data_IF_159376186685
#
_entry.id   IF_159376186685
#
_cell.length_a   1.000
_cell.length_b   1.000
_cell.length_c   1.000
_cell.angle_alpha   90.00
_cell.angle_beta   90.00
_cell.angle_gamma   90.00
#
_symmetry.space_group_name_H-M   'P 1'
#
loop_
_entity.id
_entity.type
_entity.pdbx_description
1 polymer ?
#
# COMPACT_ATOMS: atom_id res chain seq x y z
N UNK A 1 28.29 2.31 -4.15
CA UNK A 1 27.73 2.65 -5.36
C UNK A 1 27.00 4.19 -5.19
N UNK A 2 26.26 4.99 -6.20
CA UNK A 2 25.52 5.99 -5.89
C UNK A 2 24.33 5.70 -5.67
N UNK A 3 23.49 5.96 -5.03
CA UNK A 3 21.90 5.64 -4.86
C UNK A 3 21.12 6.34 -5.92
N UNK A 4 20.17 5.05 -6.45
CA UNK A 4 19.44 5.16 -7.63
C UNK A 4 18.29 5.21 -6.94
N UNK A 5 17.60 5.67 -8.40
CA UNK A 5 16.15 5.42 -8.24
C UNK A 5 15.55 4.51 -8.41
N UNK A 6 15.97 3.15 -8.73
CA UNK A 6 15.73 2.15 -8.97
C UNK A 6 15.89 1.28 -7.73
N UNK A 7 16.71 1.60 -7.06
CA UNK A 7 17.20 1.16 -5.49
C UNK A 7 15.63 1.85 -4.07
N UNK A 8 15.50 2.55 -4.75
CA UNK A 8 14.29 3.42 -3.74
C UNK A 8 13.06 2.51 -4.45
N UNK A 9 13.08 2.46 -5.70
CA UNK A 9 11.77 1.73 -6.11
C UNK A 9 11.88 0.12 -5.64
N UNK A 10 13.02 -0.49 -5.06
CA UNK A 10 13.53 -1.42 -5.15
C UNK A 10 12.93 -2.10 -3.25
N UNK A 11 13.15 -1.02 -2.43
CA UNK A 11 12.85 -0.73 -1.24
C UNK A 11 11.69 -0.78 -1.35
N UNK A 12 10.84 -0.17 -2.07
CA UNK A 12 9.48 0.31 -1.83
C UNK A 12 8.57 -1.04 -1.92
N UNK A 13 9.21 -1.54 -3.03
CA UNK A 13 8.34 -2.84 -3.73
C UNK A 13 8.41 -3.83 -1.88
N UNK A 14 9.17 -3.63 -1.48
CA UNK A 14 9.42 -4.31 -0.79
C UNK A 14 8.48 -4.09 0.87
N UNK A 15 9.06 -2.98 1.00
CA UNK A 15 7.52 -1.82 1.94
C UNK A 15 6.26 -2.07 1.90
N UNK A 16 5.78 -1.84 0.45
CA UNK A 16 4.15 -2.66 -0.18
C UNK A 16 3.81 -3.93 0.38
N UNK A 17 5.02 -4.35 -0.35
CA UNK A 17 4.74 -6.11 -0.19
C UNK A 17 4.42 -7.39 0.99
N UNK A 18 5.51 -6.38 2.07
CA UNK A 18 5.59 -7.22 3.14
C UNK A 18 4.59 -6.11 4.21
N UNK A 19 4.36 -5.23 4.34
CA UNK A 19 3.56 -4.54 5.20
C UNK A 19 2.46 -3.72 4.93
N UNK A 20 2.09 -3.66 3.56
CA UNK A 20 0.76 -3.28 2.98
C UNK A 20 1.08 -1.65 3.37
N UNK A 21 2.03 -0.97 3.45
CA UNK A 21 2.56 0.52 4.09
C UNK A 21 3.72 1.04 3.08
N UNK A 22 3.48 2.36 3.39
CA UNK A 22 5.17 3.25 2.33
C UNK A 22 5.94 3.30 3.14
N UNK A 23 7.40 2.97 2.94
CA UNK A 23 8.65 3.66 3.74
C UNK A 23 8.26 5.08 4.20
N UNK A 24 8.88 5.12 5.51
CA UNK A 24 8.97 6.70 6.37
C UNK A 24 10.08 7.02 5.71
N UNK A 25 10.31 8.27 5.71
CA UNK A 25 12.02 8.86 5.23
C UNK A 25 13.48 7.61 5.93
N UNK A 26 13.22 7.66 7.29
CA UNK A 26 14.57 7.05 7.76
C UNK A 26 14.30 5.82 7.65
N UNK A 27 12.73 5.08 7.27
CA UNK A 27 13.45 3.87 6.62
C UNK A 27 14.01 3.73 5.03
N UNK A 28 13.55 4.36 4.37
CA UNK A 28 13.82 4.47 2.99
C UNK A 28 15.58 4.64 2.78
N UNK A 29 15.62 5.56 3.39
CA UNK A 29 17.19 5.73 3.50
C UNK A 29 18.46 4.76 4.06
N UNK A 30 17.76 4.13 5.13
CA UNK A 30 17.89 2.82 5.65
C UNK A 30 18.51 1.64 5.24
N UNK A 31 17.68 1.06 4.49
CA UNK A 31 16.98 0.43 3.73
C UNK A 31 18.03 0.39 2.24
N UNK A 32 17.72 1.48 1.89
CA UNK A 32 18.23 1.87 0.23
C UNK A 32 20.13 1.92 0.38
N UNK A 33 20.25 2.66 1.55
CA UNK A 33 22.12 2.45 1.98
C UNK A 33 22.36 1.32 2.21
N UNK A 34 21.76 0.30 2.54
CA UNK A 34 21.60 -1.50 2.97
C UNK A 34 22.08 -1.79 1.43
N UNK A 35 21.03 -1.66 0.64
CA UNK A 35 21.57 -2.22 -0.27
C UNK A 35 22.44 -1.53 -1.72
N UNK A 36 22.36 -0.31 -0.94
CA UNK A 36 23.83 0.20 -1.83
C UNK A 36 25.19 -0.37 -1.34
N UNK A 37 25.54 -0.69 -0.05
CA UNK A 37 26.51 -1.88 0.58
C UNK A 37 26.91 -3.18 0.04
N UNK A 38 25.63 -3.44 -0.11
CA UNK A 38 25.40 -5.00 -0.82
C UNK A 38 25.70 -5.05 -2.20
N UNK A 39 25.54 -3.74 -2.68
CA UNK A 39 26.36 -4.19 -3.78
C UNK A 39 24.61 -4.00 -4.71
N UNK A 40 24.07 -3.73 -4.98
CA UNK A 40 22.05 -3.40 -5.12
C UNK A 40 21.89 -4.53 -6.41
N UNK A 41 22.56 -6.08 -6.08
CA UNK A 41 22.16 -6.86 -6.55
C UNK A 41 20.81 -7.96 -6.25
N UNK A 42 20.47 -8.95 -7.18
CA UNK A 42 18.97 -9.52 -6.88
C UNK A 42 19.11 -10.69 -5.43
N UNK A 43 20.44 -10.94 -5.12
CA UNK A 43 21.09 -11.21 -3.55
C UNK A 43 20.95 -10.65 -2.31
N UNK A 44 21.39 -9.26 -3.21
CA UNK A 44 21.23 -8.43 -1.88
C UNK A 44 19.51 -8.22 -1.99
N UNK A 45 19.15 -7.72 -2.61
CA UNK A 45 17.26 -7.90 -2.52
C UNK A 45 16.75 -9.00 -1.24
N UNK A 46 17.54 -9.75 -2.21
CA UNK A 46 16.22 -11.46 -1.15
C UNK A 46 17.04 -11.29 0.23
N UNK A 47 18.45 -10.78 0.43
CA UNK A 47 18.86 -10.29 1.73
C UNK A 47 18.37 -9.27 2.45
N UNK A 48 18.00 -8.09 1.70
CA UNK A 48 17.33 -7.26 2.61
C UNK A 48 15.60 -7.62 2.81
N UNK A 49 15.28 -8.38 2.28
CA UNK A 49 14.03 -8.94 2.08
C UNK A 49 13.78 -9.74 3.54
N UNK A 50 14.80 -10.56 4.12
CA UNK A 50 14.96 -11.50 4.91
C UNK A 50 15.02 -10.97 6.27
N UNK A 51 16.17 -9.94 6.29
CA UNK A 51 16.82 -8.85 7.46
C UNK A 51 14.89 -8.06 7.49
N UNK A 52 14.01 -7.57 6.38
CA UNK A 52 12.94 -6.84 7.30
C UNK A 52 12.39 -7.23 7.48
N UNK A 53 12.11 -8.45 6.98
CA UNK A 53 11.44 -9.54 7.78
C UNK A 53 11.11 -10.55 9.09
N UNK A 54 12.57 -10.09 9.42
CA UNK A 54 13.37 -10.41 10.33
C UNK A 54 13.46 -9.27 11.94
N UNK A 55 12.97 -8.12 11.56
CA UNK A 55 12.50 -6.72 12.01
C UNK A 55 11.35 -6.95 13.20
N UNK A 56 11.59 -6.48 14.85
CA UNK A 56 10.72 -6.54 15.45
C UNK A 56 9.35 -5.59 15.19
N UNK A 57 9.53 -4.69 14.60
CA UNK A 57 8.37 -4.23 13.90
C UNK A 57 7.50 -5.26 12.97
N UNK A 58 7.83 -5.79 12.12
CA UNK A 58 7.33 -7.32 11.35
C UNK A 58 7.09 -8.10 11.72
N UNK A 59 6.88 -8.20 13.02
CA UNK A 59 6.42 -9.20 14.06
C UNK A 59 5.28 -9.12 14.61
N UNK A 60 4.36 -7.84 14.28
CA UNK A 60 2.86 -6.96 14.27
C UNK A 60 2.22 -7.55 12.92
N UNK A 61 2.91 -7.53 11.77
CA UNK A 61 2.61 -8.06 10.92
C UNK A 61 2.41 -9.73 10.49
N UNK A 62 3.83 -10.12 11.04
CA UNK A 62 3.75 -11.58 10.64
C UNK A 62 4.81 -12.09 12.31
N UNK A 63 3.58 -12.30 12.60
CA UNK A 63 3.70 -12.93 14.37
C UNK A 63 4.40 -14.65 13.88
N UNK A 64 4.80 -14.89 15.30
CA UNK A 64 6.14 -16.15 14.63
C UNK A 64 5.34 -17.65 14.84
N UNK A 65 3.87 -17.76 15.34
CA UNK A 65 3.63 -18.89 15.31
C UNK A 65 3.01 -19.00 13.92
N UNK A 66 2.56 -18.06 12.91
CA UNK A 66 2.27 -17.94 11.77
C UNK A 66 2.85 -19.58 10.83
N UNK A 67 2.16 -20.01 9.97
CA UNK A 67 2.30 -21.15 9.15
C UNK A 67 3.07 -20.39 7.82
N UNK A 68 3.79 -21.25 7.09
CA UNK A 68 4.19 -20.77 5.92
C UNK A 68 2.85 -20.14 4.87
N UNK A 69 1.70 -21.43 4.92
CA UNK A 69 0.63 -20.86 4.31
C UNK A 69 -0.33 -19.22 4.52
N UNK A 70 -0.31 -19.03 5.92
CA UNK A 70 -0.61 -17.85 6.29
C UNK A 70 0.28 -16.58 5.92
N UNK A 71 1.48 -16.75 6.29
CA UNK A 71 2.45 -15.91 5.62
C UNK A 71 2.09 -15.63 3.90
N UNK A 72 2.00 -16.78 3.45
CA UNK A 72 1.99 -16.44 2.03
C UNK A 72 0.66 -15.92 1.59
N UNK A 73 -0.80 -16.23 2.50
CA UNK A 73 -1.61 -15.32 2.18
C UNK A 73 -1.84 -14.34 2.80
N UNK A 74 -0.55 -13.41 3.29
CA UNK A 74 -0.54 -11.75 3.32
C UNK A 74 0.21 -11.43 3.01
N UNK A 75 1.03 -12.35 1.69
CA UNK A 75 2.07 -11.65 0.94
C UNK A 75 0.87 -11.62 -0.46
N UNK A 76 0.32 -11.89 -0.40
CA UNK A 76 -0.87 -12.47 -1.73
C UNK A 76 -1.99 -10.81 -1.57
N UNK A 77 -2.36 -10.66 -0.16
CA UNK A 77 -2.85 -9.73 -0.51
C UNK A 77 -2.19 -8.41 -0.50
N UNK A 78 -1.11 -8.37 0.09
CA UNK A 78 -0.02 -7.08 0.07
C UNK A 78 0.00 -6.80 -2.01
N UNK A 79 0.61 -7.94 -2.13
CA UNK A 79 1.22 -7.55 -3.37
C UNK A 79 0.60 -7.97 -4.77
N UNK A 80 -0.43 -8.75 -4.56
CA UNK A 80 -2.07 -8.83 -5.04
C UNK A 80 -2.85 -8.05 -5.63
N UNK A 81 -2.77 -7.86 -4.11
CA UNK A 81 -4.41 -6.77 -3.71
C UNK A 81 -5.71 -7.53 -3.58
N UNK A 82 -5.57 -8.80 -4.12
CA UNK A 82 -6.66 -9.51 -3.40
C UNK A 82 -6.38 -11.00 -2.99
N UNK A 83 -7.40 -11.90 -2.27
CA UNK A 83 -7.38 -12.85 -1.74
C UNK A 83 -6.81 -14.15 -2.73
N UNK A 84 -5.72 -15.02 -2.27
CA UNK A 84 -5.48 -15.96 -3.19
C UNK A 84 -6.12 -16.99 -3.42
N UNK A 85 -6.11 -17.42 -4.82
CA UNK A 85 -6.86 -18.62 -5.31
C UNK A 85 -6.56 -19.65 -4.73
N UNK A 86 -7.02 -21.31 -4.60
CA UNK A 86 -6.50 -22.40 -3.94
C UNK A 86 -5.43 -22.52 -4.57
N UNK A 87 -5.26 -22.51 -5.98
CA UNK A 87 -3.74 -23.04 -6.50
C UNK A 87 -2.56 -22.47 -6.90
N UNK A 88 -3.07 -20.80 -6.56
CA UNK A 88 -2.07 -19.75 -6.60
C UNK A 88 -1.50 -20.00 -5.08
N UNK A 89 -2.49 -20.00 -3.99
CA UNK A 89 -1.77 -20.51 -2.69
C UNK A 89 -0.98 -21.34 -2.22
N UNK A 90 -1.46 -22.59 -2.90
CA UNK A 90 -0.67 -24.19 -2.44
C UNK A 90 0.53 -23.79 -3.50
N UNK A 91 0.73 -23.02 -4.70
CA UNK A 91 1.88 -23.27 -5.62
C UNK A 91 3.04 -22.37 -4.67
N UNK A 92 2.72 -20.87 -4.00
CA UNK A 92 3.83 -20.21 -3.32
C UNK A 92 3.95 -21.19 -2.35
N UNK A 93 2.95 -21.49 -1.56
CA UNK A 93 2.94 -22.10 -0.02
C UNK A 93 4.25 -23.57 -0.70
N UNK A 94 4.21 -24.19 -0.85
CA UNK A 94 4.88 -25.23 -1.90
C UNK A 94 6.67 -24.64 -2.17
N UNK A 95 6.86 -23.23 -2.33
CA UNK A 95 7.49 -23.07 -3.14
C UNK A 95 8.49 -22.15 -1.52
N UNK A 96 7.69 -21.66 -0.45
CA UNK A 96 7.94 -21.13 1.17
C UNK A 96 8.71 -22.95 1.38
N UNK A 97 7.54 -23.69 1.89
CA UNK A 97 8.23 -24.94 2.38
C UNK A 97 9.23 -26.00 1.47
N UNK A 98 9.99 -25.51 0.39
CA UNK A 98 11.22 -25.92 -0.19
C UNK A 98 12.34 -25.82 0.57
N UNK A 99 13.26 -26.68 0.81
CA UNK A 99 14.29 -26.68 1.58
C UNK A 99 15.21 -25.41 1.10
N UNK A 100 15.83 -25.04 2.11
CA UNK A 100 16.29 -23.10 1.69
C UNK A 100 15.41 -22.00 1.41
N UNK A 101 14.28 -22.47 1.28
CA UNK A 101 13.49 -21.19 0.68
C UNK A 101 13.09 -20.55 1.96
N UNK A 102 13.58 -19.04 2.29
CA UNK A 102 12.88 -18.06 3.39
C UNK A 102 11.92 -17.16 2.57
N UNK A 103 11.20 -16.40 3.39
CA UNK A 103 10.24 -15.71 3.44
C UNK A 103 10.28 -14.54 2.17
N UNK A 104 11.68 -14.03 2.52
CA UNK A 104 12.61 -12.76 1.82
C UNK A 104 12.76 -13.44 0.10
N UNK A 105 13.01 -14.32 0.09
CA UNK A 105 13.76 -15.45 -1.42
C UNK A 105 12.09 -15.95 -2.00
N UNK A 106 11.15 -15.50 -1.62
CA UNK A 106 9.17 -15.57 -1.93
C UNK A 106 9.22 -14.62 -2.17
N UNK A 107 9.03 -13.57 -1.49
CA UNK A 107 7.67 -12.36 -1.16
C UNK A 107 9.21 -11.59 -2.45
N UNK A 108 10.25 -11.70 -2.58
CA UNK A 108 10.97 -11.05 -3.99
C UNK A 108 10.46 -12.08 -5.21
N UNK A 109 10.68 -13.06 -5.33
CA UNK A 109 10.00 -13.67 -6.51
C UNK A 109 8.37 -13.42 -6.75
N UNK A 110 7.55 -13.09 -5.63
CA UNK A 110 6.14 -12.68 -6.15
C UNK A 110 5.97 -11.40 -6.47
N UNK A 111 7.07 -10.53 -6.19
CA UNK A 111 7.17 -9.20 -6.81
C UNK A 111 7.56 -9.22 -7.97
N UNK A 112 8.95 -9.83 -8.45
CA UNK A 112 9.05 -9.58 -9.74
C UNK A 112 7.94 -10.67 -10.28
N UNK A 113 7.31 -11.54 -10.32
CA UNK A 113 6.31 -12.04 -11.16
C UNK A 113 4.61 -11.20 -11.45
N UNK A 114 4.82 -10.23 -10.14
CA UNK A 114 3.36 -9.13 -10.10
C UNK A 114 3.99 -8.23 -11.43
N UNK A 115 5.11 -7.86 -10.98
CA UNK A 115 5.73 -6.62 -11.69
C UNK A 115 6.38 -6.56 -13.59
N UNK A 116 6.23 -7.92 -13.73
CA UNK A 116 6.57 -8.17 -14.98
C UNK A 116 5.58 -8.81 -15.82
N UNK A 117 4.23 -8.70 -15.22
CA UNK A 117 3.30 -9.30 -15.80
C UNK A 117 2.55 -9.34 -17.30
N UNK A 118 2.47 -9.42 -17.87
CA UNK A 118 2.17 -9.00 -19.15
C UNK A 118 0.54 -8.52 -19.32
N UNK A 119 0.74 -7.33 -20.14
CA UNK A 119 -0.58 -7.20 -20.53
C UNK A 119 -1.54 -7.51 -21.12
N UNK A 120 -0.61 -8.59 -22.27
CA UNK A 120 -1.68 -10.01 -22.82
C UNK A 120 -2.48 -10.71 -22.23
N UNK A 121 -1.86 -10.75 -20.88
CA UNK A 121 -2.47 -11.45 -19.98
C UNK A 121 -3.97 -11.91 -18.97
N UNK A 122 -4.16 -12.04 -17.85
CA UNK A 122 -5.95 -11.99 -17.37
C UNK A 122 -5.98 -10.70 -16.95
N UNK A 123 -7.38 -10.28 -17.30
CA UNK A 123 -7.63 -9.10 -16.57
C UNK A 123 -7.31 -8.48 -15.29
N UNK A 124 -7.64 -9.80 -14.52
CA UNK A 124 -7.26 -9.45 -12.79
C UNK A 124 -5.71 -9.60 -12.82
N UNK A 125 -4.59 -10.39 -13.16
CA UNK A 125 -3.65 -10.34 -13.28
C UNK A 125 -3.01 -8.91 -13.41
N UNK A 126 -3.28 -7.99 -14.54
CA UNK A 126 -3.44 -6.95 -15.00
C UNK A 126 -3.63 -6.07 -13.68
N UNK A 127 -4.52 -5.96 -13.34
CA UNK A 127 -5.56 -5.58 -12.33
C UNK A 127 -4.56 -5.53 -11.37
N UNK A 128 -3.55 -6.52 -11.00
CA UNK A 128 -2.75 -6.30 -9.73
C UNK A 128 -1.60 -5.77 -10.26
N UNK A 129 -0.91 -6.24 -11.12
CA UNK A 129 0.35 -5.72 -11.57
C UNK A 129 0.09 -4.14 -11.33
N UNK A 130 -0.88 -3.42 -12.43
CA UNK A 130 -1.09 -2.15 -12.23
C UNK A 130 -1.37 -1.11 -10.91
N UNK A 131 -2.24 -2.28 -9.86
CA UNK A 131 -2.37 -1.87 -8.25
C UNK A 131 -1.08 -2.00 -7.51
N UNK A 132 -0.42 -2.96 -7.75
CA UNK A 132 0.93 -2.97 -6.99
C UNK A 132 1.94 -1.94 -8.05
N UNK A 133 2.13 -1.55 -9.02
CA UNK A 133 2.85 -0.77 -9.36
C UNK A 133 2.65 0.61 -8.88
N UNK A 134 0.81 1.48 -9.15
CA UNK A 134 0.19 2.47 -8.70
C UNK A 134 0.89 2.32 -6.72
N UNK A 135 1.09 1.55 -5.89
CA UNK A 135 1.33 1.64 -4.74
C UNK A 135 2.63 2.14 -4.18
N UNK A 136 3.47 1.06 -5.36
CA UNK A 136 4.74 1.62 -5.30
C UNK A 136 5.34 2.95 -5.26
N UNK A 137 4.78 3.29 -6.58
CA UNK A 137 4.71 4.38 -6.91
C UNK A 137 4.45 5.90 -6.05
N UNK A 138 3.35 5.45 -5.33
CA UNK A 138 3.09 6.34 -4.11
C UNK A 138 3.94 6.58 -3.18
N UNK A 139 4.26 5.51 -2.59
CA UNK A 139 5.06 4.74 -1.42
C UNK A 139 6.52 5.59 -1.67
N UNK A 140 6.97 5.36 -2.49
CA UNK A 140 8.28 6.04 -3.05
C UNK A 140 8.04 7.44 -2.78
N UNK A 141 7.32 7.79 -3.45
CA UNK A 141 6.71 9.50 -3.21
C UNK A 141 6.73 9.99 -1.87
N UNK A 142 6.13 9.02 -0.98
CA UNK A 142 5.76 9.28 0.15
C UNK A 142 6.99 9.38 0.98
N UNK A 143 8.33 8.29 1.05
CA UNK A 143 9.69 7.82 1.84
C UNK A 143 10.21 9.09 1.13
N UNK A 144 10.62 9.52 0.17
CA UNK A 144 11.45 10.01 -0.51
C UNK A 144 10.73 11.99 -0.40
N UNK A 145 9.57 12.05 0.32
CA UNK A 145 9.52 13.46 0.73
C UNK A 145 9.54 13.39 2.33
N UNK A 146 10.47 12.14 2.77
CA UNK A 146 10.60 12.00 4.12
C UNK A 146 10.02 12.34 5.40
N UNK A 147 8.36 11.87 4.90
CA UNK A 147 7.12 12.16 5.82
C UNK A 147 7.37 10.52 6.79
N UNK A 148 7.13 10.81 8.28
CA UNK A 148 6.91 9.78 9.21
C UNK A 148 6.37 9.08 8.40
N UNK A 149 5.91 7.81 9.70
CA UNK A 149 5.21 6.69 9.93
C UNK A 149 3.60 6.31 9.96
N UNK A 150 2.82 7.83 10.39
CA UNK A 150 1.69 8.24 10.69
C UNK A 150 0.83 7.72 9.43
N UNK A 151 1.08 8.44 8.10
CA UNK A 151 0.52 7.94 7.13
C UNK A 151 0.52 6.89 5.92
N UNK A 152 2.07 6.13 6.56
CA UNK A 152 2.40 5.48 5.67
C UNK A 152 1.42 3.92 5.13
N UNK A 153 0.32 3.81 6.11
CA UNK A 153 -0.75 3.02 5.57
C UNK A 153 -1.59 4.04 4.74
N UNK A 154 -2.20 4.89 5.76
CA UNK A 154 -3.83 5.60 5.08
C UNK A 154 -3.08 6.01 3.30
N UNK A 155 -1.73 5.99 3.37
CA UNK A 155 -1.60 6.68 2.06
C UNK A 155 -2.07 5.87 0.72
N UNK A 156 -2.00 4.76 1.09
CA UNK A 156 -2.21 3.76 -0.03
C UNK A 156 -3.41 3.10 -0.12
N UNK A 157 -4.28 3.69 0.77
CA UNK A 157 -5.75 2.59 1.34
C UNK A 157 -6.35 3.40 0.46
N UNK A 158 -6.10 4.19 -0.53
CA UNK A 158 -7.22 4.74 -1.83
C UNK A 158 -6.79 4.41 -3.04
N UNK A 159 -5.57 4.23 -3.22
CA UNK A 159 -4.58 4.00 -4.49
C UNK A 159 -5.06 1.98 -5.12
N UNK A 160 -6.06 2.44 -6.20
CA UNK A 160 -6.50 1.55 -7.06
C UNK A 160 -5.64 1.04 -8.35
N UNK A 161 -5.85 0.37 -9.38
CA UNK A 161 -5.45 0.11 -10.56
C UNK A 161 -5.24 1.47 -11.78
N UNK A 162 -5.96 2.00 -11.26
CA UNK A 162 -6.09 3.25 -12.27
C UNK A 162 -5.48 4.78 -11.49
N UNK A 163 -4.53 5.02 -12.72
CA UNK A 163 -3.80 6.68 -12.36
C UNK A 163 -4.26 7.47 -11.48
N UNK A 164 -5.46 7.65 -11.74
CA UNK A 164 -5.92 8.98 -10.97
C UNK A 164 -6.03 8.88 -9.55
N UNK A 165 -5.65 7.76 -8.83
CA UNK A 165 -5.63 7.32 -7.80
C UNK A 165 -4.46 7.80 -7.00
N UNK A 166 -3.23 7.57 -8.14
CA UNK A 166 -2.14 8.22 -7.74
C UNK A 166 -2.01 9.71 -7.96
N UNK A 167 -2.91 10.37 -8.84
CA UNK A 167 -2.52 11.44 -8.81
C UNK A 167 -3.06 11.99 -7.44
N UNK A 168 -4.46 11.53 -6.99
CA UNK A 168 -5.31 12.01 -5.77
C UNK A 168 -4.17 11.54 -4.34
N UNK A 169 -3.22 10.44 -4.66
CA UNK A 169 -2.02 10.88 -3.34
C UNK A 169 -1.02 11.37 -3.37
N UNK A 170 -0.34 11.46 -4.37
CA UNK A 170 0.62 12.59 -4.75
C UNK A 170 -0.18 13.90 -4.47
N UNK A 171 -1.03 14.25 -4.48
CA UNK A 171 -1.23 15.31 -4.40
C UNK A 171 -1.38 15.80 -2.71
N UNK A 172 -2.20 14.77 -1.94
CA UNK A 172 -2.15 14.58 -0.77
C UNK A 172 -0.72 14.12 0.19
N UNK A 173 -0.12 13.93 -0.68
CA UNK A 173 2.00 13.80 -0.08
C UNK A 173 2.11 15.61 -0.07
N UNK A 174 1.98 15.56 -0.86
CA UNK A 174 2.51 17.34 -1.21
C UNK A 174 1.81 18.63 -0.25
N UNK A 175 0.54 18.53 0.13
CA UNK A 175 -0.17 19.17 0.81
C UNK A 175 -0.55 18.81 2.26
N UNK A 176 -0.59 17.66 2.31
CA UNK A 176 -0.78 17.03 3.96
C UNK A 176 0.34 17.88 5.45
N UNK A 177 1.61 18.13 4.68
CA UNK A 177 2.80 18.14 5.20
C UNK A 177 3.26 17.24 6.71
N UNK A 178 2.58 16.05 6.53
CA UNK A 178 2.97 14.71 7.86
C UNK A 178 1.38 14.79 8.76
N UNK A 179 0.63 15.58 9.21
CA UNK A 179 -0.72 15.89 9.44
C UNK A 179 -1.22 14.15 9.04
N UNK A 180 -1.99 13.81 9.38
CA UNK A 180 -3.27 12.72 9.63
C UNK A 180 -3.75 12.71 8.40
N UNK A 181 -3.48 12.09 7.93
CA UNK A 181 -4.50 11.64 5.99
C UNK A 181 -5.34 10.92 6.55
N UNK A 182 -6.74 11.44 6.81
CA UNK A 182 -7.87 10.71 7.04
C UNK A 182 -8.18 9.55 5.57
N UNK A 183 -8.64 8.37 5.74
CA UNK A 183 -8.83 7.42 5.04
C UNK A 183 -9.74 7.78 4.19
N UNK A 184 -9.40 8.31 3.25
CA UNK A 184 -10.06 8.76 1.94
C UNK A 184 -11.55 9.01 2.26
N UNK A 185 -11.63 10.14 3.08
CA UNK A 185 -12.62 10.53 3.92
C UNK A 185 -13.63 11.40 2.79
N UNK A 186 -15.02 11.48 2.13
CA UNK A 186 -15.64 11.71 1.05
C UNK A 186 -16.22 13.22 1.76
N UNK A 187 -16.27 14.41 0.90
CA UNK A 187 -17.11 15.53 1.19
C UNK A 187 -18.43 15.25 0.96
N UNK A 188 -19.70 15.66 1.40
CA UNK A 188 -20.67 16.13 0.89
C UNK A 188 -21.09 17.13 1.29
N UNK A 189 -21.85 17.81 0.35
CA UNK A 189 -22.22 19.17 0.50
C UNK A 189 -24.02 19.07 0.65
N UNK A 190 -24.64 19.29 2.15
CA UNK A 190 -25.90 19.31 2.23
C UNK A 190 -26.32 20.59 1.51
N UNK A 191 -27.81 20.09 1.07
CA UNK A 191 -28.49 20.65 0.70
C UNK A 191 -29.73 21.29 1.33
N UNK A 192 -30.53 22.61 1.12
CA UNK A 192 -31.76 22.52 1.62
C UNK A 192 -32.93 21.21 1.58
N UNK A 193 -32.79 20.69 0.95
CA UNK A 193 -33.81 19.00 1.02
C UNK A 193 -33.54 18.43 2.26
N UNK A 194 -33.90 17.11 1.61
CA UNK A 194 -33.81 16.09 2.65
C UNK A 194 -32.25 15.14 2.41
N UNK A 195 -31.11 15.26 2.79
CA UNK A 195 -29.89 14.83 2.80
C UNK A 195 -29.80 13.41 3.74
N UNK A 196 -29.87 11.88 2.92
CA UNK A 196 -30.63 10.90 3.39
C UNK A 196 -30.43 10.10 2.46
N UNK A 197 -29.69 8.54 2.44
CA UNK A 197 -29.21 7.35 1.85
C UNK A 197 -28.49 7.08 1.46
N UNK A 198 -27.88 6.26 0.44
CA UNK A 198 -26.73 5.75 0.09
C UNK A 198 -25.71 6.97 -0.39
N UNK A 199 -26.67 8.48 -0.72
CA UNK A 199 -26.17 9.58 -1.41
C UNK A 199 -24.94 10.04 -0.39
N UNK A 200 -25.50 9.96 0.90
CA UNK A 200 -24.89 10.71 2.19
C UNK A 200 -24.21 9.64 2.90
N UNK A 201 -23.86 8.35 2.74
CA UNK A 201 -23.91 7.42 3.73
C UNK A 201 -22.32 7.80 3.77
N UNK A 202 -21.22 7.89 4.63
CA UNK A 202 -19.71 7.75 4.87
C UNK A 202 -19.21 6.79 4.10
N UNK A 203 -18.20 6.91 4.25
CA UNK A 203 -16.96 5.77 3.33
C UNK A 203 -16.15 5.03 4.93
N UNK A 204 -15.23 4.80 4.58
CA UNK A 204 -13.86 3.88 5.52
C UNK A 204 -13.35 4.98 6.25
N UNK A 205 -13.81 6.44 5.62
CA UNK A 205 -12.49 7.50 5.95
C UNK A 205 -13.86 8.53 6.93
N UNK A 206 -12.82 9.33 7.72
CA UNK A 206 -13.27 10.74 7.91
C UNK A 206 -13.98 11.46 7.02
N UNK A 207 -15.44 11.37 6.74
CA UNK A 207 -15.66 11.92 5.85
C UNK A 207 -16.39 13.61 6.54
N UNK A 208 -16.37 14.31 5.54
CA UNK A 208 -16.82 16.01 5.75
C UNK A 208 -18.30 16.21 5.50
N UNK A 209 -19.19 16.50 5.92
CA UNK A 209 -20.79 16.56 5.78
C UNK A 209 -20.21 18.14 6.12
N UNK A 210 -20.85 19.19 4.38
CA UNK A 210 -20.09 20.25 4.80
C UNK A 210 -21.82 21.07 4.80
N UNK A 211 -22.15 21.94 6.02
CA UNK A 211 -23.52 22.65 5.79
C UNK A 211 -23.26 23.93 5.87
N UNK A 212 -24.37 24.75 4.51
CA UNK A 212 -24.00 25.98 4.47
C UNK A 212 -25.12 26.95 5.25
N UNK A 213 -24.84 28.21 5.76
CA UNK A 213 -25.84 28.63 6.09
C UNK A 213 -25.61 30.27 5.02
N UNK A 214 -26.40 30.04 4.24
CA UNK A 214 -26.81 31.38 2.92
C UNK A 214 -28.59 31.83 3.13
N UNK A 215 -28.12 33.23 3.29
CA UNK A 215 -29.68 34.09 3.29
C UNK A 215 -30.68 33.35 4.09
N UNK A 216 -30.58 32.85 5.35
CA UNK A 216 -31.28 32.57 6.47
C UNK A 216 -32.07 31.27 6.07
N UNK A 217 -31.62 30.30 5.07
CA UNK A 217 -31.53 28.72 4.66
C UNK A 217 -30.36 28.39 5.39
N UNK A 218 -30.74 26.96 6.19
CA UNK A 218 -30.00 26.28 6.85
C UNK A 218 -30.12 24.81 5.83
N UNK A 219 -29.06 24.58 5.79
CA UNK A 219 -28.72 23.08 5.22
C UNK A 219 -28.48 21.78 5.96
N UNK A 220 -28.71 21.88 6.96
CA UNK A 220 -28.75 21.18 8.20
C UNK A 220 -29.94 21.27 8.63
N UNK A 221 -30.77 20.15 9.01
CA UNK A 221 -32.36 20.63 8.95
C UNK A 221 -32.59 19.13 9.44
N UNK A 222 -33.62 19.36 11.05
CA UNK A 222 -34.17 18.20 11.41
C UNK A 222 -34.25 16.81 10.40
N UNK A 223 -34.69 17.33 9.19
CA UNK A 223 -35.16 16.04 8.19
C UNK A 223 -33.92 14.95 7.80
N UNK A 224 -32.55 15.35 8.06
CA UNK A 224 -31.39 14.86 6.98
C UNK A 224 -30.78 13.81 8.07
N UNK A 225 -30.35 12.80 7.82
CA UNK A 225 -30.03 11.42 8.41
C UNK A 225 -28.64 10.81 7.76
N UNK A 226 -27.69 10.64 8.36
CA UNK A 226 -26.41 10.26 8.21
C UNK A 226 -26.28 8.80 8.00
#
# INVERSE_FOLDING_TARGET
MAITVQMRTQVSQLYVALFGRAPDGDGLAFWVGRLDTLGGTAAAMTQIANDMFATAPARAYFPLFLTNREIISSFYVNVLGRAADTGGLDFWTAKLDARGATPGSVITEMISAVVSFPSSGSAEGVTSRDLFNNKVTVAQAYGEKNLGVTNATSILSGVTASTATVTAALNLINTNNGAPIGTGGQTFTLTTGVDSGAAFTGGAGNDTFNAALSNGAQTLNSSDSL
#
